data_IF_019021160536
#
_entry.id   IF_019021160536
#
_cell.length_a   1.000
_cell.length_b   1.000
_cell.length_c   1.000
_cell.angle_alpha   90.00
_cell.angle_beta   90.00
_cell.angle_gamma   90.00
#
_symmetry.space_group_name_H-M   'P 1'
#
loop_
_entity.id
_entity.type
_entity.pdbx_description
1 polymer ?
#
# COMPACT_ATOMS: atom_id res chain seq x y z
N UNK A 1 13.68 -6.67 -6.30
CA UNK A 1 12.78 -6.73 -5.80
C UNK A 1 12.34 -8.13 -5.30
N UNK A 2 11.65 -8.44 -4.32
CA UNK A 2 11.48 -9.58 -3.56
C UNK A 2 9.96 -9.32 -2.48
N UNK A 3 9.03 -9.52 -3.31
CA UNK A 3 8.12 -10.18 -1.90
C UNK A 3 8.62 -11.48 -1.13
N UNK A 4 8.58 -10.72 -0.20
CA UNK A 4 8.67 -11.88 1.15
C UNK A 4 7.58 -12.37 1.80
N UNK A 5 7.36 -13.62 1.56
CA UNK A 5 6.38 -14.44 2.07
C UNK A 5 6.93 -15.55 3.24
N UNK A 6 6.11 -15.57 4.59
CA UNK A 6 6.22 -16.30 5.64
C UNK A 6 4.83 -17.15 5.63
N UNK A 7 5.26 -17.74 6.77
CA UNK A 7 3.56 -19.01 7.14
C UNK A 7 2.87 -17.12 7.93
N UNK A 8 3.17 -16.18 8.14
CA UNK A 8 2.68 -15.12 8.93
C UNK A 8 2.30 -14.15 8.62
N UNK A 9 3.59 -13.90 7.71
CA UNK A 9 4.11 -12.39 7.03
C UNK A 9 4.00 -12.09 5.78
N UNK A 10 3.36 -11.45 5.14
CA UNK A 10 3.59 -11.20 3.33
C UNK A 10 4.43 -9.70 3.73
N UNK A 11 5.34 -9.22 2.96
CA UNK A 11 5.81 -7.92 2.80
C UNK A 11 6.59 -7.75 1.46
N UNK A 12 7.07 -6.32 1.14
CA UNK A 12 7.34 -6.10 -0.35
C UNK A 12 8.84 -4.99 0.55
N UNK A 13 9.93 -5.49 -0.15
CA UNK A 13 10.93 -4.48 -0.17
C UNK A 13 10.72 -3.15 -0.91
N UNK A 14 9.97 -2.73 -1.22
CA UNK A 14 9.68 -1.64 -1.84
C UNK A 14 8.61 -0.62 -1.32
N UNK A 15 7.77 -1.17 -0.61
CA UNK A 15 6.40 -0.30 0.15
C UNK A 15 6.38 -0.97 1.37
N UNK A 16 5.92 -0.26 2.11
CA UNK A 16 5.85 -0.43 3.50
C UNK A 16 4.71 -0.91 3.90
N UNK A 17 3.85 -1.53 2.86
CA UNK A 17 2.39 -2.45 3.16
C UNK A 17 2.65 -3.97 3.34
N UNK A 18 1.92 -4.75 4.04
CA UNK A 18 1.75 -5.92 4.72
C UNK A 18 0.62 -6.84 4.60
N UNK A 19 0.58 -7.60 5.00
CA UNK A 19 -0.26 -8.65 5.27
C UNK A 19 0.01 -9.37 6.30
N UNK A 20 -0.82 -9.53 7.13
CA UNK A 20 -0.61 -10.13 8.53
C UNK A 20 -1.89 -11.65 8.62
N UNK A 21 -1.24 -12.69 8.97
CA UNK A 21 -1.86 -13.91 9.06
C UNK A 21 -2.83 -13.57 10.42
N UNK A 22 -4.15 -13.90 11.11
CA UNK A 22 -4.48 -13.84 12.51
C UNK A 22 -4.57 -15.08 12.83
N UNK A 23 -3.68 -15.26 13.86
CA UNK A 23 -3.31 -16.28 14.33
C UNK A 23 -4.49 -16.23 16.04
N UNK A 24 -4.74 -15.32 16.45
CA UNK A 24 -5.77 -15.26 17.78
C UNK A 24 -6.92 -16.60 17.31
N UNK A 25 -6.94 -17.18 18.74
CA UNK A 25 -8.22 -18.23 18.51
C UNK A 25 -9.42 -17.92 18.39
N UNK A 26 -10.00 -18.03 17.33
CA UNK A 26 -11.55 -17.64 16.77
C UNK A 26 -12.05 -18.05 15.32
N UNK A 27 -13.06 -17.65 14.83
CA UNK A 27 -13.63 -18.28 13.07
C UNK A 27 -12.60 -17.33 12.36
N UNK A 28 -11.83 -16.38 12.61
CA UNK A 28 -10.51 -15.46 11.44
C UNK A 28 -9.67 -16.39 11.91
N UNK A 29 -9.06 -17.45 12.46
CA UNK A 29 -7.93 -17.82 12.35
C UNK A 29 -7.53 -18.23 10.93
N UNK A 30 -6.32 -17.59 10.62
CA UNK A 30 -5.99 -18.86 9.65
C UNK A 30 -5.98 -17.58 8.26
N UNK A 31 -6.87 -16.61 8.16
CA UNK A 31 -7.31 -15.80 7.34
C UNK A 31 -6.18 -14.48 7.70
N UNK A 32 -5.87 -14.16 6.82
CA UNK A 32 -4.93 -12.85 6.50
C UNK A 32 -5.74 -11.27 6.13
N UNK A 33 -4.96 -10.50 6.65
CA UNK A 33 -5.44 -8.74 6.64
C UNK A 33 -4.70 -8.08 5.83
N UNK A 34 -4.75 -7.26 5.23
CA UNK A 34 -3.56 -5.77 4.75
C UNK A 34 -3.76 -4.83 5.56
N UNK A 35 -2.80 -4.35 5.82
CA UNK A 35 -2.09 -2.95 6.00
C UNK A 35 -2.92 -1.72 5.49
N UNK A 36 -3.21 -1.85 4.52
CA UNK A 36 -4.08 -0.54 3.86
C UNK A 36 -5.90 -0.78 3.75
N UNK A 37 -5.85 -2.22 3.91
CA UNK A 37 -7.48 -2.02 3.80
C UNK A 37 -7.87 -2.41 5.28
N UNK A 38 -9.66 -2.75 5.50
CA UNK A 38 -10.62 -2.23 6.41
C UNK A 38 -10.23 -3.92 7.32
N UNK A 39 -9.45 -3.73 8.53
CA UNK A 39 -9.58 -4.78 9.22
C UNK A 39 -10.52 -5.88 9.53
N UNK A 40 -11.35 -5.71 8.88
CA UNK A 40 -12.80 -6.07 8.96
C UNK A 40 -13.08 -7.39 7.90
N UNK A 41 -12.00 -7.04 6.34
CA UNK A 41 -11.73 -7.90 5.96
C UNK A 41 -10.95 -8.85 5.76
N UNK A 42 -11.60 -10.09 5.34
CA UNK A 42 -10.59 -11.43 5.42
C UNK A 42 -9.86 -11.81 4.19
N UNK A 43 -8.97 -11.76 4.37
CA UNK A 43 -8.32 -12.87 2.53
C UNK A 43 -8.13 -13.93 3.07
N UNK A 44 -7.73 -14.77 1.41
CA UNK A 44 -6.91 -15.76 1.22
C UNK A 44 -5.67 -15.54 1.60
N UNK A 45 -4.64 -16.23 1.29
CA UNK A 45 -3.35 -15.74 1.42
C UNK A 45 -2.80 -15.76 0.11
N UNK A 46 -3.70 -15.90 -1.05
CA UNK A 46 -3.32 -15.99 -2.46
C UNK A 46 -3.52 -14.26 -2.11
N UNK A 47 -4.94 -14.27 -1.96
CA UNK A 47 -5.66 -12.41 -1.74
C UNK A 47 -5.13 -11.59 -1.55
N UNK A 48 -4.16 -12.39 -0.29
CA UNK A 48 -3.43 -11.23 0.15
C UNK A 48 -1.79 -10.83 -0.14
N UNK A 49 -1.38 -11.67 -0.71
CA UNK A 49 -0.03 -11.71 -1.27
C UNK A 49 -0.48 -10.84 -2.88
N UNK A 50 -1.61 -11.24 -3.22
CA UNK A 50 -2.44 -10.19 -4.48
C UNK A 50 -2.79 -8.72 -3.82
N UNK A 51 -2.68 -8.60 -2.94
CA UNK A 51 -2.90 -7.39 -2.35
C UNK A 51 -1.40 -6.48 -1.90
N UNK A 52 -0.44 -7.15 -1.51
CA UNK A 52 0.89 -6.82 -1.16
C UNK A 52 1.38 -6.19 -2.89
N UNK A 53 1.68 -7.01 -3.33
CA UNK A 53 1.59 -6.68 -5.22
C UNK A 53 1.00 -5.42 -6.04
N UNK A 54 -0.22 -5.47 -4.94
CA UNK A 54 -0.84 -4.60 -6.02
C UNK A 54 -0.64 -2.85 -5.22
N UNK A 55 -0.24 -2.95 -4.12
CA UNK A 55 0.37 -1.97 -3.40
C UNK A 55 1.74 -1.86 -3.75
N UNK A 56 2.46 -2.61 -4.10
CA UNK A 56 4.13 -2.34 -5.01
C UNK A 56 3.78 -1.94 -6.35
N UNK A 57 2.35 -2.39 -7.30
CA UNK A 57 2.50 -1.67 -8.25
C UNK A 57 2.34 -0.40 -8.40
N UNK A 58 0.66 0.28 -7.36
CA UNK A 58 0.47 1.41 -7.08
C UNK A 58 1.33 2.61 -6.62
N UNK A 59 2.40 2.16 -6.07
CA UNK A 59 3.26 3.23 -5.01
C UNK A 59 4.73 2.85 -5.81
N UNK A 60 5.04 1.99 -6.32
CA UNK A 60 5.99 2.60 -7.47
C UNK A 60 5.82 3.17 -8.57
N UNK A 61 6.84 4.27 -8.34
CA UNK A 61 7.30 5.73 -8.93
C UNK A 61 7.52 5.22 -10.56
N UNK A 62 7.86 3.92 -11.02
CA UNK A 62 8.71 3.52 -12.08
C UNK A 62 7.32 2.95 -13.19
N UNK A 63 6.18 3.20 -12.58
CA UNK A 63 4.71 2.78 -13.64
C UNK A 63 4.54 3.75 -14.86
N UNK A 64 5.11 5.17 -14.07
CA UNK A 64 4.92 5.95 -15.69
C UNK A 64 5.36 5.72 -16.48
N UNK A 65 6.43 4.87 -16.79
CA UNK A 65 7.57 4.72 -17.92
C UNK A 65 6.75 3.38 -18.63
N UNK A 66 5.32 2.37 -18.06
CA UNK A 66 5.21 1.32 -18.58
C UNK A 66 3.56 1.43 -18.29
N UNK A 67 2.88 2.58 -18.17
CA UNK A 67 1.69 3.14 -17.68
C UNK A 67 0.48 2.07 -17.86
N UNK A 68 0.41 2.01 -19.18
CA UNK A 68 -1.21 1.30 -19.77
C UNK A 68 -0.60 -0.26 -19.78
N UNK A 69 0.18 -0.90 -19.47
CA UNK A 69 0.07 -2.53 -19.24
C UNK A 69 0.27 -2.57 -17.42
N UNK A 70 0.75 -1.60 -17.08
CA UNK A 70 1.01 -1.60 -15.24
C UNK A 70 -0.36 -1.83 -14.87
N UNK A 71 -1.07 -0.73 -15.56
CA UNK A 71 -2.33 -0.03 -14.91
C UNK A 71 -3.24 -1.26 -15.24
N UNK A 72 -3.47 -2.24 -16.30
CA UNK A 72 -4.14 -3.42 -16.46
C UNK A 72 -3.70 -4.22 -15.62
N UNK A 73 -2.90 -4.86 -15.52
CA UNK A 73 -2.34 -5.44 -13.96
C UNK A 73 -2.84 -5.38 -12.89
N UNK A 74 -2.64 -3.32 -12.49
CA UNK A 74 -2.97 -3.31 -11.17
C UNK A 74 -4.81 -3.35 -10.92
N UNK A 75 -5.56 -3.38 -12.40
CA UNK A 75 -7.00 -3.48 -12.17
C UNK A 75 -7.59 -4.80 -11.69
N UNK A 76 -6.62 -5.83 -12.55
CA UNK A 76 -7.03 -7.48 -12.53
C UNK A 76 -6.60 -7.60 -10.58
N UNK A 77 -5.28 -7.55 -10.20
CA UNK A 77 -4.99 -7.39 -8.98
C UNK A 77 -6.19 -6.87 -7.80
N UNK A 78 -6.94 -5.56 -8.19
CA UNK A 78 -8.08 -4.61 -7.79
C UNK A 78 -9.10 -5.83 -7.67
N UNK A 79 -9.69 -6.42 -8.78
CA UNK A 79 -10.66 -6.82 -8.81
C UNK A 79 -10.46 -8.38 -8.16
N UNK A 80 -9.43 -9.00 -8.22
CA UNK A 80 -9.11 -10.20 -7.65
C UNK A 80 -9.34 -10.69 -5.79
N UNK A 81 -9.17 -8.88 -5.39
CA UNK A 81 -8.99 -8.36 -3.93
C UNK A 81 -10.61 -8.21 -3.80
N UNK A 82 -11.92 -8.02 -5.00
CA UNK A 82 -13.05 -7.33 -4.65
C UNK A 82 -12.71 -5.68 -4.52
N UNK A 83 -12.44 -5.39 -4.91
CA UNK A 83 -12.02 -3.59 -4.82
C UNK A 83 -11.72 -2.87 -6.46
N UNK A 84 -12.47 -1.95 -6.06
CA UNK A 84 -12.08 -1.02 -7.51
C UNK A 84 -10.67 -0.42 -7.09
N UNK A 85 -9.82 -0.48 -8.57
CA UNK A 85 -8.27 0.32 -8.59
C UNK A 85 -8.61 1.50 -7.89
N UNK A 86 -9.44 2.76 -7.99
CA UNK A 86 -9.63 3.87 -7.81
C UNK A 86 -9.66 3.93 -6.23
N UNK A 87 -10.29 3.07 -5.47
CA UNK A 87 -10.32 2.74 -3.66
C UNK A 87 -9.24 2.06 -3.17
N UNK A 88 -8.78 1.24 -3.86
CA UNK A 88 -6.99 1.01 -3.61
C UNK A 88 -6.08 2.03 -3.62
N UNK A 89 -5.96 2.59 -4.77
CA UNK A 89 -5.34 4.02 -4.56
C UNK A 89 -5.36 4.91 -3.60
N UNK A 90 -7.03 5.20 -3.50
CA UNK A 90 -7.27 5.93 -2.34
C UNK A 90 -6.83 6.16 -0.71
N UNK A 91 -7.14 4.34 -0.48
CA UNK A 91 -6.66 3.94 1.00
C UNK A 91 -4.95 3.83 1.36
N UNK A 92 -4.20 3.53 0.03
CA UNK A 92 -2.89 3.62 0.17
C UNK A 92 -2.44 5.28 0.16
N UNK A 93 -3.17 6.13 -0.36
CA UNK A 93 -2.94 7.89 -0.21
C UNK A 93 -3.29 8.27 0.55
N UNK A 94 -4.44 7.89 1.64
CA UNK A 94 -4.68 7.75 2.91
C UNK A 94 -3.49 7.98 3.94
N UNK A 95 -3.24 6.61 3.91
CA UNK A 95 -2.34 5.80 4.51
C UNK A 95 -0.88 6.49 5.27
N UNK A 96 -0.47 6.76 3.27
CA UNK A 96 0.58 7.17 2.98
C UNK A 96 0.65 9.09 3.59
N UNK A 97 -0.51 9.99 3.48
CA UNK A 97 -0.50 10.93 4.23
C UNK A 97 -0.61 11.25 5.04
N UNK A 98 -0.45 9.54 6.39
CA UNK A 98 -0.27 9.94 8.24
C UNK A 98 1.06 9.92 8.33
N UNK A 99 1.89 9.27 7.09
CA UNK A 99 3.36 9.38 7.46
C UNK A 99 4.13 10.52 6.82
N UNK A 100 3.14 11.25 6.10
CA UNK A 100 3.66 12.63 5.45
C UNK A 100 4.69 14.26 6.69
N UNK A 101 3.71 14.14 7.65
CA UNK A 101 3.89 15.39 8.62
C UNK A 101 5.17 14.95 9.49
N UNK A 102 6.35 14.66 8.30
CA UNK A 102 7.63 14.82 9.34
C UNK A 102 8.89 15.43 8.02
N UNK A 103 8.60 15.79 7.01
CA UNK A 103 9.30 16.46 5.75
C UNK A 103 8.95 17.32 5.48
N UNK A 104 8.49 18.50 5.75
CA UNK A 104 8.37 19.99 5.87
C UNK A 104 9.08 20.90 6.47
N UNK A 105 10.51 21.05 6.47
CA UNK A 105 11.18 22.17 6.89
C UNK A 105 10.12 23.54 6.69
N UNK A 106 9.58 23.88 8.19
CA UNK A 106 8.95 25.51 7.41
C UNK A 106 9.77 26.02 6.65
N UNK A 107 10.01 26.51 5.72
CA UNK A 107 10.65 27.82 4.65
C UNK A 107 10.70 28.92 5.58
N UNK A 108 11.79 29.07 5.84
CA UNK A 108 12.09 30.39 6.77
C UNK A 108 11.04 31.51 5.92
N UNK A 109 10.44 32.36 6.66
CA UNK A 109 9.60 33.56 6.12
C UNK A 109 10.74 34.44 6.91
N UNK A 110 11.71 34.66 6.79
CA UNK A 110 12.49 35.77 7.24
C UNK A 110 14.01 35.62 6.15
N UNK A 111 13.79 36.94 4.94
CA UNK A 111 14.72 37.82 4.60
C UNK A 111 14.20 38.46 3.94
N UNK A 112 13.30 39.82 4.37
CA UNK A 112 12.78 40.83 4.05
C UNK A 112 14.23 41.39 3.85
N UNK A 113 15.54 41.77 3.06
CA UNK A 113 16.08 42.72 3.64
C UNK A 113 16.04 43.82 2.49
N UNK A 114 15.47 44.65 2.34
CA UNK A 114 15.82 45.82 2.05
C UNK A 114 16.93 46.91 1.87
N UNK A 115 17.78 46.55 0.68
CA UNK A 115 18.25 47.61 0.59
C UNK A 115 18.55 48.09 -0.69
N UNK A 116 18.09 49.45 -1.28
CA UNK A 116 18.25 50.40 -1.97
C UNK A 116 17.80 51.90 -1.95
#
# INVERSE_FOLDING_TARGET
MAIQVTDWLITSDLVQEAAFRIDVPGPDRGWWVLSYLPTYRRLSRDQALVGVRLAELILDDSIYRNAESDLLVARLHAEELELELTDAMCLLALRSGEFGESASEPRNCAEQQVIR
#
